data_IF_400226804206
#
_entry.id   IF_400226804206
#
_cell.length_a   1.000
_cell.length_b   1.000
_cell.length_c   1.000
_cell.angle_alpha   90.00
_cell.angle_beta   90.00
_cell.angle_gamma   90.00
#
_symmetry.space_group_name_H-M   'P 1'
#
loop_
_entity.id
_entity.type
_entity.pdbx_description
1 polymer ?
#
# COMPACT_ATOMS: atom_id res chain seq x y z
N UNK A 1 -48.21 0.66 76.24
CA UNK A 1 -46.87 0.55 77.10
C UNK A 1 -46.31 0.90 76.33
N UNK A 2 -44.46 0.78 77.63
CA UNK A 2 -43.50 1.37 76.46
C UNK A 2 -42.48 0.34 76.85
N UNK A 3 -41.63 0.96 75.79
CA UNK A 3 -39.86 0.63 75.78
C UNK A 3 -39.25 0.23 74.36
N UNK A 4 -38.90 1.31 73.84
CA UNK A 4 -37.32 1.51 73.47
C UNK A 4 -36.47 0.45 72.80
N UNK A 5 -35.78 0.12 72.39
CA UNK A 5 -34.67 0.89 71.60
C UNK A 5 -34.22 0.62 70.08
N UNK A 6 -33.49 1.35 68.93
CA UNK A 6 -32.81 1.66 69.17
C UNK A 6 -32.59 2.85 67.85
N UNK A 7 -31.87 3.85 67.72
CA UNK A 7 -31.22 4.89 67.17
C UNK A 7 -30.13 4.22 66.14
N UNK A 8 -29.42 4.44 65.39
CA UNK A 8 -28.88 5.07 64.40
C UNK A 8 -29.29 4.61 62.75
N UNK A 9 -28.13 6.00 62.07
CA UNK A 9 -28.51 6.32 60.70
C UNK A 9 -27.59 5.26 59.76
N UNK A 10 -27.87 5.27 58.19
CA UNK A 10 -27.77 4.74 57.17
C UNK A 10 -25.41 5.15 57.07
N UNK A 11 -25.03 4.48 57.01
CA UNK A 11 -23.64 4.38 56.52
C UNK A 11 -23.72 4.67 55.10
N UNK A 12 -22.85 5.97 55.11
CA UNK A 12 -22.56 6.52 53.27
C UNK A 12 -21.16 5.51 53.15
N UNK A 13 -21.38 5.30 51.80
CA UNK A 13 -20.08 4.68 51.62
C UNK A 13 -19.45 5.96 50.80
N UNK A 14 -18.09 5.86 51.39
CA UNK A 14 -17.61 7.18 50.42
C UNK A 14 -16.96 7.01 49.04
N UNK A 15 -16.90 8.14 48.29
CA UNK A 15 -16.38 8.08 47.44
C UNK A 15 -14.56 7.69 47.48
N UNK A 16 -13.70 6.99 46.56
CA UNK A 16 -12.89 7.32 46.22
C UNK A 16 -12.39 7.65 44.65
N UNK A 17 -12.50 8.64 43.92
CA UNK A 17 -11.81 9.51 42.76
C UNK A 17 -11.07 9.65 42.89
N UNK A 18 -9.84 9.20 42.19
CA UNK A 18 -8.32 9.64 42.60
C UNK A 18 -8.21 10.33 41.13
N UNK A 19 -8.24 11.40 41.10
CA UNK A 19 -7.97 12.79 40.32
C UNK A 19 -6.78 12.84 41.05
N UNK A 20 -5.06 12.84 39.81
CA UNK A 20 -4.13 13.44 40.12
C UNK A 20 -3.90 13.79 38.91
N UNK A 21 -4.05 15.49 38.97
CA UNK A 21 -3.29 16.38 38.10
C UNK A 21 -2.88 17.09 38.58
N UNK A 22 -1.37 17.72 38.28
CA UNK A 22 -0.21 17.97 38.18
C UNK A 22 0.07 18.61 37.33
N UNK A 23 0.33 19.40 36.81
CA UNK A 23 1.06 20.02 35.28
C UNK A 23 2.22 20.71 35.95
N UNK A 24 3.43 20.24 35.20
CA UNK A 24 4.26 21.15 35.10
C UNK A 24 5.43 20.62 33.73
N UNK A 25 5.27 20.62 32.55
CA UNK A 25 6.31 20.75 32.15
C UNK A 25 5.81 21.17 30.51
N UNK A 26 5.59 22.65 30.58
CA UNK A 26 5.84 23.55 29.17
C UNK A 26 6.73 23.28 28.72
N UNK A 27 7.39 22.63 28.29
CA UNK A 27 8.65 22.81 27.36
C UNK A 27 8.35 22.01 25.59
N UNK A 28 8.04 22.34 24.40
CA UNK A 28 7.71 21.86 23.45
C UNK A 28 8.70 20.64 23.32
N UNK A 29 8.03 19.56 23.24
CA UNK A 29 8.79 18.61 22.58
C UNK A 29 9.07 18.72 21.37
N UNK A 30 10.46 18.95 21.02
CA UNK A 30 11.17 18.90 20.04
C UNK A 30 10.52 17.43 19.28
N UNK A 31 10.90 17.11 18.20
CA UNK A 31 10.88 15.59 17.41
C UNK A 31 11.41 14.96 18.22
N UNK A 32 10.70 13.83 19.10
CA UNK A 32 11.33 13.16 20.26
C UNK A 32 12.49 11.78 18.64
N UNK A 33 13.59 11.88 19.10
CA UNK A 33 14.52 11.38 18.03
C UNK A 33 13.96 10.40 17.17
N UNK A 34 13.84 10.73 16.22
CA UNK A 34 13.26 10.32 14.91
C UNK A 34 14.88 9.40 14.38
N UNK A 35 14.67 7.97 15.11
CA UNK A 35 16.08 6.85 14.34
C UNK A 35 16.23 7.36 12.91
N UNK A 36 17.28 7.46 12.03
CA UNK A 36 17.37 6.52 11.20
C UNK A 36 16.34 5.68 10.24
N UNK A 37 16.19 5.80 9.46
CA UNK A 37 14.78 4.88 9.10
C UNK A 37 15.20 3.24 8.83
N UNK A 38 16.57 3.36 8.81
CA UNK A 38 16.83 2.18 8.17
C UNK A 38 17.75 1.39 10.02
N UNK A 39 17.46 2.34 10.86
CA UNK A 39 17.59 1.51 12.31
C UNK A 39 15.55 1.31 12.46
N UNK A 40 15.53 2.10 12.68
CA UNK A 40 13.61 1.78 12.50
C UNK A 40 12.79 0.72 11.89
N UNK A 41 14.00 -0.09 10.67
CA UNK A 41 13.58 -1.31 9.70
C UNK A 41 14.27 -2.30 10.62
N UNK A 42 15.40 -2.10 11.30
CA UNK A 42 16.77 -2.87 12.28
C UNK A 42 15.22 -3.31 13.34
N UNK A 43 15.27 -2.20 14.14
CA UNK A 43 14.36 -2.18 15.33
C UNK A 43 13.06 -2.65 15.17
N UNK A 44 12.36 -2.68 13.71
CA UNK A 44 11.24 -3.31 13.71
C UNK A 44 10.97 -4.71 13.32
N UNK A 45 12.60 -4.84 12.55
CA UNK A 45 12.49 -6.64 11.90
C UNK A 45 12.86 -7.32 13.08
N UNK A 46 13.74 -6.97 14.35
CA UNK A 46 13.84 -7.48 15.62
C UNK A 46 12.79 -7.48 16.82
N UNK A 47 11.60 -6.45 16.77
CA UNK A 47 10.56 -6.84 17.19
C UNK A 47 9.43 -7.88 16.76
N UNK A 48 9.69 -7.94 15.86
CA UNK A 48 8.62 -9.17 15.09
C UNK A 48 9.02 -10.58 15.28
N UNK A 49 10.97 -10.52 15.13
CA UNK A 49 11.65 -11.63 15.22
C UNK A 49 11.24 -12.36 16.90
N UNK A 50 11.33 -11.25 17.75
CA UNK A 50 11.13 -11.56 19.27
C UNK A 50 9.92 -11.74 19.36
N UNK A 51 8.83 -10.99 18.99
CA UNK A 51 7.07 -11.74 18.80
C UNK A 51 7.18 -13.16 18.45
N UNK A 52 7.83 -13.29 17.57
CA UNK A 52 7.66 -14.29 16.95
C UNK A 52 8.32 -16.11 17.80
N UNK A 53 9.69 -15.67 18.34
CA UNK A 53 9.83 -16.19 19.38
C UNK A 53 8.85 -16.29 20.48
N UNK A 54 8.35 -15.50 21.38
CA UNK A 54 6.92 -15.77 22.37
C UNK A 54 6.29 -16.89 21.60
N UNK A 55 5.78 -16.27 20.49
CA UNK A 55 4.69 -17.08 20.08
C UNK A 55 4.88 -18.81 19.61
N UNK A 56 6.27 -19.17 19.43
CA UNK A 56 6.34 -20.55 19.10
C UNK A 56 7.01 -20.94 20.44
N UNK A 57 7.13 -19.97 22.06
CA UNK A 57 7.32 -20.44 23.38
C UNK A 57 6.19 -20.83 23.67
N UNK A 58 5.12 -20.16 23.24
CA UNK A 58 3.23 -20.89 23.74
C UNK A 58 3.00 -21.88 23.37
N UNK A 59 2.60 -22.22 24.62
CA UNK A 59 1.99 -23.71 24.88
C UNK A 59 1.33 -24.07 23.18
N UNK A 60 0.98 -25.18 22.56
CA UNK A 60 0.41 -25.98 21.18
C UNK A 60 -1.11 -25.41 22.10
N UNK A 61 -1.40 -24.84 21.29
CA UNK A 61 -3.17 -24.56 21.35
C UNK A 61 -4.08 -25.19 20.42
N UNK A 62 -5.20 -25.89 20.26
CA UNK A 62 -5.93 -26.05 19.24
C UNK A 62 -6.57 -24.80 18.82
N UNK A 63 -6.61 -24.82 17.12
CA UNK A 63 -7.29 -23.81 16.47
C UNK A 63 -8.06 -23.93 16.11
N UNK A 64 -9.22 -24.03 15.93
CA UNK A 64 -10.33 -24.53 15.42
C UNK A 64 -10.65 -23.36 14.34
N UNK A 65 -10.28 -23.71 12.87
CA UNK A 65 -10.70 -23.07 11.83
C UNK A 65 -11.99 -23.12 11.51
N UNK A 66 -12.65 -21.88 11.68
CA UNK A 66 -14.03 -21.12 10.95
C UNK A 66 -14.30 -22.09 9.34
N UNK A 67 -13.04 -21.84 8.59
CA UNK A 67 -12.81 -21.84 7.20
C UNK A 67 -13.81 -20.82 6.09
N UNK A 68 -13.45 -21.24 4.92
CA UNK A 68 -14.06 -20.66 3.86
C UNK A 68 -15.22 -20.02 3.98
N UNK A 69 -16.30 -18.89 3.79
CA UNK A 69 -17.77 -18.77 3.27
C UNK A 69 -17.99 -17.19 3.81
N UNK A 70 -19.48 -16.89 3.40
CA UNK A 70 -19.58 -15.43 3.47
C UNK A 70 -19.60 -14.59 4.97
N UNK A 71 -20.12 -13.58 4.98
CA UNK A 71 -20.16 -12.44 6.05
C UNK A 71 -21.05 -13.01 7.01
N UNK A 72 -20.12 -13.10 8.41
CA UNK A 72 -21.06 -13.48 9.86
C UNK A 72 -21.07 -12.36 10.27
N UNK A 73 -22.39 -12.40 10.68
CA UNK A 73 -23.14 -10.97 12.02
C UNK A 73 -23.91 -11.48 12.85
N UNK A 74 -24.45 -10.64 14.11
CA UNK A 74 -25.01 -10.91 14.97
C UNK A 74 -26.10 -11.30 14.11
N UNK A 75 -26.91 -12.42 14.71
CA UNK A 75 -28.40 -12.92 14.05
C UNK A 75 -28.36 -14.29 13.22
N UNK A 76 -27.08 -14.15 12.87
CA UNK A 76 -26.19 -15.25 11.63
C UNK A 76 -26.23 -17.14 12.48
N UNK A 77 -26.37 -17.81 11.82
CA UNK A 77 -26.32 -19.13 12.16
C UNK A 77 -25.90 -20.57 11.32
N UNK A 78 -25.46 -21.32 11.77
CA UNK A 78 -25.08 -22.39 11.42
C UNK A 78 -23.82 -23.16 11.88
N UNK A 79 -23.22 -24.12 11.21
CA UNK A 79 -22.20 -24.65 11.76
C UNK A 79 -20.36 -24.01 11.65
N UNK A 80 -20.46 -22.97 10.55
CA UNK A 80 -19.34 -22.27 10.90
C UNK A 80 -19.31 -21.21 12.29
N UNK A 81 -20.94 -20.78 12.75
CA UNK A 81 -20.99 -20.18 13.86
C UNK A 81 -20.45 -20.73 14.94
N UNK A 82 -20.86 -22.18 15.13
CA UNK A 82 -20.34 -22.73 15.93
C UNK A 82 -18.95 -22.88 16.20
N UNK A 83 -18.36 -23.32 14.64
CA UNK A 83 -16.65 -23.25 14.76
C UNK A 83 -16.08 -22.07 15.53
N UNK A 84 -16.83 -20.82 15.19
CA UNK A 84 -16.38 -19.06 15.33
C UNK A 84 -16.52 -19.20 16.66
N UNK A 85 -17.13 -20.18 17.34
CA UNK A 85 -17.91 -19.65 18.83
C UNK A 85 -16.58 -20.68 20.26
N UNK A 86 -16.26 -22.08 19.82
CA UNK A 86 -15.37 -22.43 19.35
C UNK A 86 -14.07 -21.96 19.34
N UNK A 87 -13.52 -21.48 18.60
CA UNK A 87 -12.35 -20.71 18.52
C UNK A 87 -12.26 -19.10 19.34
N UNK A 88 -13.47 -19.06 19.52
CA UNK A 88 -13.42 -17.51 20.82
C UNK A 88 -13.37 -18.23 22.05
N UNK A 89 -13.28 -19.25 22.34
CA UNK A 89 -13.38 -19.82 23.20
C UNK A 89 -11.93 -20.69 23.50
N UNK A 90 -11.37 -20.80 22.55
CA UNK A 90 -9.77 -21.06 22.69
C UNK A 90 -8.81 -20.14 22.42
N UNK A 91 -9.45 -19.02 22.13
CA UNK A 91 -8.87 -17.60 22.84
C UNK A 91 -9.19 -16.87 24.38
N UNK A 92 -10.01 -17.40 24.20
CA UNK A 92 -10.46 -17.05 26.11
C UNK A 92 -11.07 -15.57 26.01
N UNK A 93 -11.51 -15.57 25.13
CA UNK A 93 -13.12 -14.27 24.64
C UNK A 93 -14.22 -14.89 24.68
N UNK A 94 -14.44 -15.93 24.98
CA UNK A 94 -16.12 -16.61 25.09
C UNK A 94 -16.08 -17.52 26.37
N UNK A 95 -16.91 -17.71 27.21
CA UNK A 95 -17.16 -18.70 27.99
C UNK A 95 -17.27 -20.03 27.70
N UNK A 96 -17.38 -20.97 27.64
CA UNK A 96 -17.63 -22.47 27.26
C UNK A 96 -19.21 -22.39 27.07
N UNK A 97 -19.98 -22.00 28.03
CA UNK A 97 -21.51 -22.07 28.49
C UNK A 97 -22.08 -21.43 27.35
N UNK A 98 -21.43 -20.75 26.61
CA UNK A 98 -22.11 -19.95 25.79
C UNK A 98 -21.93 -19.94 24.09
N UNK A 99 -21.12 -21.21 23.89
CA UNK A 99 -20.91 -21.73 22.51
C UNK A 99 -22.25 -21.59 22.20
N UNK A 100 -22.86 -21.68 20.65
CA UNK A 100 -23.94 -21.74 20.12
C UNK A 100 -23.68 -21.33 18.44
N UNK A 101 -24.47 -22.45 18.13
CA UNK A 101 -24.40 -22.48 16.24
C UNK A 101 -25.45 -20.60 15.93
N UNK A 102 -25.62 -20.03 16.98
CA UNK A 102 -26.56 -18.62 16.64
C UNK A 102 -25.66 -17.94 17.00
N UNK A 103 -25.37 -16.84 15.77
CA UNK A 103 -24.76 -15.66 16.34
C UNK A 103 -24.85 -14.88 17.68
N UNK A 104 -24.70 -14.75 18.85
CA UNK A 104 -25.94 -14.30 19.89
C UNK A 104 -24.97 -12.89 20.45
N UNK A 105 -25.48 -12.46 21.03
CA UNK A 105 -24.93 -11.05 21.60
C UNK A 105 -23.43 -11.08 22.76
N UNK A 106 -23.43 -12.80 23.05
CA UNK A 106 -22.04 -12.74 23.71
C UNK A 106 -20.85 -12.92 22.65
N UNK A 107 -21.77 -13.31 21.44
CA UNK A 107 -20.38 -14.40 20.27
C UNK A 107 -20.05 -12.81 19.55
N UNK A 108 -21.04 -11.79 19.45
CA UNK A 108 -20.55 -10.71 19.23
C UNK A 108 -20.00 -9.54 19.85
N UNK A 109 -20.06 -9.52 21.38
CA UNK A 109 -19.07 -8.95 22.40
C UNK A 109 -17.92 -9.56 22.27
N UNK A 110 -17.54 -11.14 22.07
CA UNK A 110 -16.57 -11.94 22.13
C UNK A 110 -15.27 -11.66 20.64
N UNK A 111 -16.22 -11.27 19.87
CA UNK A 111 -15.86 -11.03 18.47
C UNK A 111 -14.94 -9.53 18.17
N UNK A 112 -15.75 -8.36 18.99
CA UNK A 112 -15.79 -6.68 19.06
C UNK A 112 -14.27 -7.23 20.03
N UNK A 113 -14.31 -7.66 21.06
CA UNK A 113 -13.21 -7.87 22.08
C UNK A 113 -11.86 -8.11 21.06
N UNK A 114 -11.65 -9.34 20.64
CA UNK A 114 -11.12 -9.49 19.40
C UNK A 114 -10.78 -8.64 18.60
N UNK A 115 -11.50 -8.30 17.47
CA UNK A 115 -10.96 -6.69 16.61
C UNK A 115 -10.42 -5.99 17.23
N UNK A 116 -11.18 -5.60 18.67
CA UNK A 116 -10.13 -4.51 19.56
C UNK A 116 -8.73 -5.05 19.77
N UNK A 117 -8.95 -6.18 20.28
CA UNK A 117 -7.16 -6.65 20.57
C UNK A 117 -6.32 -6.84 19.15
N UNK A 118 -6.78 -7.21 18.03
CA UNK A 118 -6.28 -7.00 16.94
C UNK A 118 -6.32 -5.76 16.04
N UNK A 119 -6.44 -4.76 16.52
CA UNK A 119 -6.64 -3.26 16.48
C UNK A 119 -7.25 -3.20 15.26
N UNK A 120 -8.30 -3.86 14.80
CA UNK A 120 -9.14 -3.66 13.75
C UNK A 120 -10.81 -3.18 13.97
N UNK A 121 -11.57 -2.76 13.03
CA UNK A 121 -13.07 -2.16 13.78
C UNK A 121 -13.92 -2.92 14.68
N UNK A 122 -14.24 -2.20 15.72
CA UNK A 122 -14.86 -3.45 16.60
C UNK A 122 -16.38 -3.52 16.14
N UNK A 123 -16.81 -3.64 14.66
CA UNK A 123 -18.04 -3.59 14.47
C UNK A 123 -18.92 -5.08 14.45
N UNK A 124 -18.02 -5.93 14.85
CA UNK A 124 -18.84 -7.42 15.00
C UNK A 124 -19.14 -7.86 13.85
N UNK A 125 -18.95 -7.55 12.62
CA UNK A 125 -18.41 -8.24 11.19
C UNK A 125 -17.31 -9.11 11.28
N UNK A 126 -17.62 -10.39 11.18
CA UNK A 126 -16.96 -11.00 10.14
C UNK A 126 -16.57 -11.40 8.60
N UNK A 127 -15.97 -10.32 7.96
CA UNK A 127 -15.84 -10.70 6.80
C UNK A 127 -14.37 -11.20 6.74
N UNK A 128 -13.69 -11.55 5.59
CA UNK A 128 -12.73 -12.18 5.30
C UNK A 128 -11.60 -11.89 6.14
N UNK A 129 -11.28 -10.64 6.14
CA UNK A 129 -10.12 -10.31 6.77
C UNK A 129 -10.07 -11.00 8.40
N UNK A 130 -11.14 -10.26 9.10
CA UNK A 130 -11.49 -10.49 10.18
C UNK A 130 -11.52 -12.42 10.72
N UNK A 131 -11.96 -12.91 10.16
CA UNK A 131 -12.18 -14.54 9.67
C UNK A 131 -10.45 -15.22 9.28
N UNK A 132 -10.00 -14.35 8.56
CA UNK A 132 -8.61 -14.95 8.23
C UNK A 132 -7.88 -15.04 9.58
N UNK A 133 -7.71 -13.62 10.49
CA UNK A 133 -6.93 -13.23 11.68
C UNK A 133 -7.89 -14.32 12.35
N UNK A 134 -9.17 -14.75 12.84
CA UNK A 134 -8.92 -15.94 13.93
C UNK A 134 -8.75 -16.94 13.38
N UNK A 135 -9.06 -17.43 12.18
CA UNK A 135 -8.13 -19.12 11.78
C UNK A 135 -7.07 -18.92 11.93
N UNK A 136 -5.90 -17.51 11.83
CA UNK A 136 -4.84 -18.01 12.05
C UNK A 136 -4.62 -18.50 13.55
N UNK A 137 -2.91 -19.37 13.36
CA UNK A 137 -2.45 -20.37 14.39
C UNK A 137 -1.42 -19.43 14.84
N UNK A 138 -0.71 -19.51 16.35
CA UNK A 138 -0.02 -18.72 16.68
C UNK A 138 1.63 -19.07 15.82
N UNK A 139 1.74 -20.45 15.19
CA UNK A 139 2.94 -20.69 14.84
C UNK A 139 2.65 -20.35 13.32
N UNK A 140 1.89 -19.57 12.59
CA UNK A 140 1.63 -18.90 11.22
C UNK A 140 2.13 -17.83 11.72
N UNK A 141 1.06 -17.30 12.40
CA UNK A 141 0.93 -15.91 13.07
C UNK A 141 3.17 -15.45 13.05
N UNK A 142 3.36 -16.32 13.96
CA UNK A 142 5.24 -16.26 13.85
C UNK A 142 6.10 -16.43 13.04
N UNK A 143 5.33 -17.26 11.89
CA UNK A 143 6.26 -17.87 10.37
C UNK A 143 5.97 -16.15 9.52
N UNK A 144 4.56 -15.15 9.54
CA UNK A 144 4.52 -14.52 8.92
C UNK A 144 5.65 -13.06 9.42
N UNK A 145 5.69 -13.39 11.04
CA UNK A 145 6.63 -12.00 11.85
C UNK A 145 7.95 -12.44 10.92
N UNK A 146 8.52 -13.30 11.27
CA UNK A 146 9.42 -13.75 10.19
C UNK A 146 9.97 -13.70 8.99
N UNK A 147 8.97 -13.59 8.24
CA UNK A 147 8.89 -13.09 6.86
C UNK A 147 8.88 -11.95 6.33
N UNK A 148 8.18 -11.21 7.56
CA UNK A 148 8.24 -9.62 7.37
C UNK A 148 9.94 -9.26 7.72
N UNK A 149 10.02 -9.58 8.76
CA UNK A 149 11.46 -8.64 9.43
C UNK A 149 12.55 -9.23 8.49
N UNK A 150 12.64 -10.46 7.25
CA UNK A 150 13.46 -10.71 6.77
C UNK A 150 13.28 -9.39 5.80
N UNK A 151 11.99 -9.25 5.24
CA UNK A 151 11.89 -8.50 4.17
C UNK A 151 12.12 -6.77 4.89
N UNK A 152 12.11 -6.68 5.82
CA UNK A 152 12.29 -5.21 6.49
C UNK A 152 14.01 -5.12 6.34
N UNK A 153 14.07 -6.22 6.48
CA UNK A 153 16.20 -6.32 6.78
C UNK A 153 16.59 -6.42 5.19
N UNK A 154 16.02 -7.17 4.39
CA UNK A 154 16.65 -6.89 2.68
C UNK A 154 16.04 -5.82 2.24
N UNK A 155 15.34 -5.06 2.71
CA UNK A 155 15.06 -3.38 2.29
C UNK A 155 16.09 -2.59 2.90
N UNK A 156 15.79 -2.49 4.24
CA UNK A 156 17.21 -1.83 4.94
C UNK A 156 18.64 -1.50 4.40
N UNK A 157 19.13 -3.02 3.61
CA UNK A 157 20.35 -3.10 2.92
C UNK A 157 20.42 -2.14 1.74
N UNK A 158 18.99 -1.93 1.17
CA UNK A 158 19.20 -1.24 -0.48
C UNK A 158 18.34 0.31 -0.21
N UNK A 159 17.96 0.58 1.21
CA UNK A 159 16.90 1.45 1.21
C UNK A 159 17.64 2.92 1.26
N UNK A 160 17.05 3.99 0.42
CA UNK A 160 17.58 5.11 -0.33
C UNK A 160 17.07 5.72 1.30
N UNK A 161 18.14 6.82 1.55
CA UNK A 161 17.70 8.19 2.74
C UNK A 161 16.42 9.27 2.02
N UNK A 162 16.09 9.00 0.69
CA UNK A 162 14.81 9.42 0.55
C UNK A 162 14.24 8.39 -0.23
N UNK A 163 13.15 8.07 0.12
CA UNK A 163 11.87 7.18 -0.45
C UNK A 163 10.45 7.22 -0.29
N UNK A 164 9.54 7.12 -1.03
CA UNK A 164 8.51 6.54 -0.99
C UNK A 164 8.17 5.78 -0.44
N UNK A 165 7.84 4.53 0.70
CA UNK A 165 7.72 3.35 0.61
C UNK A 165 6.17 3.10 0.58
N UNK A 166 5.62 2.48 0.19
CA UNK A 166 4.18 2.61 -0.30
C UNK A 166 3.73 0.75 0.33
N UNK A 167 3.20 0.41 1.14
CA UNK A 167 3.10 -0.82 1.81
C UNK A 167 1.95 -1.06 1.63
N UNK A 168 2.05 -2.27 0.88
CA UNK A 168 0.48 -2.70 0.44
C UNK A 168 -0.57 -3.14 1.16
N UNK A 169 -0.17 -3.94 2.01
CA UNK A 169 -0.82 -4.63 3.57
C UNK A 169 -1.45 -3.98 4.08
N UNK A 170 -0.59 -3.19 4.87
CA UNK A 170 -1.30 -1.82 5.90
C UNK A 170 -1.64 -0.78 4.56
N UNK A 171 -1.72 -0.69 3.86
CA UNK A 171 -2.29 0.21 2.52
C UNK A 171 -2.01 1.74 3.09
N UNK A 172 -0.92 1.96 3.41
CA UNK A 172 -0.23 3.47 4.08
C UNK A 172 0.98 4.00 2.86
N UNK A 173 1.47 5.01 3.37
CA UNK A 173 2.30 5.25 2.43
C UNK A 173 3.49 6.14 3.11
N UNK A 174 4.28 6.04 3.57
CA UNK A 174 5.41 6.76 4.24
C UNK A 174 6.75 7.20 3.75
N UNK A 175 6.53 8.39 3.44
CA UNK A 175 7.85 9.56 2.88
C UNK A 175 8.71 9.44 4.46
N UNK A 176 10.17 9.16 3.34
CA UNK A 176 11.62 9.30 3.98
C UNK A 176 12.76 10.29 3.72
N UNK A 177 12.71 10.72 4.26
CA UNK A 177 13.65 12.12 3.66
C UNK A 177 14.89 12.77 4.88
N UNK A 178 16.21 12.38 4.34
CA UNK A 178 17.78 12.58 4.69
C UNK A 178 17.19 10.83 6.03
N UNK A 179 16.81 10.54 5.43
CA UNK A 179 16.77 8.72 6.79
C UNK A 179 15.98 8.82 7.51
N UNK A 180 15.13 10.12 7.62
CA UNK A 180 14.10 10.19 8.66
C UNK A 180 12.36 10.07 8.17
N UNK A 181 11.50 9.28 8.92
CA UNK A 181 10.24 9.95 8.32
C UNK A 181 9.63 10.97 8.30
N UNK A 182 8.82 12.11 7.00
CA UNK A 182 8.69 13.06 7.33
C UNK A 182 7.65 13.15 7.17
N UNK A 183 6.83 11.95 6.87
CA UNK A 183 4.83 12.09 6.53
C UNK A 183 4.26 10.63 6.40
N UNK A 184 3.64 10.44 6.88
CA UNK A 184 2.76 8.77 7.06
C UNK A 184 1.47 9.27 6.78
N UNK A 185 0.99 8.30 5.53
CA UNK A 185 -0.36 8.73 5.26
C UNK A 185 -1.32 7.24 4.92
N UNK A 186 -2.59 7.23 4.61
CA UNK A 186 -3.67 6.31 4.40
C UNK A 186 -3.17 6.12 3.02
N UNK A 187 -3.29 5.24 2.04
CA UNK A 187 -3.12 4.85 0.42
C UNK A 187 -4.63 3.98 0.85
N UNK A 188 -4.90 4.25 -0.92
CA UNK A 188 -5.85 2.54 -1.29
C UNK A 188 -4.82 2.47 -2.36
N UNK A 189 -5.23 1.26 -2.37
CA UNK A 189 -4.32 -0.04 -3.44
C UNK A 189 -5.08 -0.68 -4.18
N UNK A 190 -4.94 -1.35 -5.28
CA UNK A 190 -5.55 -1.93 -5.92
C UNK A 190 -6.38 -3.28 -5.36
N UNK A 191 -7.66 -3.48 -5.69
CA UNK A 191 -8.61 -4.77 -5.34
C UNK A 191 -7.79 -5.88 -5.64
N UNK A 192 -8.05 -7.20 -5.16
CA UNK A 192 -7.94 -8.39 -5.53
C UNK A 192 -7.80 -8.53 -7.27
N UNK A 193 -8.54 -8.44 -8.02
CA UNK A 193 -8.91 -8.79 -8.89
C UNK A 193 -7.90 -7.56 -10.12
N UNK A 194 -7.25 -6.70 -9.45
CA UNK A 194 -6.92 -5.75 -9.84
C UNK A 194 -5.61 -5.07 -9.02
N UNK A 195 -4.64 -5.66 -8.78
CA UNK A 195 -3.85 -5.72 -7.58
C UNK A 195 -2.78 -3.88 -8.29
N UNK A 196 -2.63 -3.75 -7.37
CA UNK A 196 -1.49 -2.84 -7.33
C UNK A 196 -0.04 -4.06 -7.26
N UNK A 197 1.05 -3.59 -8.36
CA UNK A 197 1.97 -4.75 -8.68
C UNK A 197 3.59 -3.99 -7.58
N UNK A 198 4.27 -5.16 -6.97
CA UNK A 198 5.30 -4.68 -6.49
C UNK A 198 6.25 -3.77 -7.42
N UNK A 199 6.81 -3.14 -7.47
CA UNK A 199 7.69 -2.25 -7.68
C UNK A 199 8.51 -1.29 -6.98
N UNK A 200 9.43 -1.32 -7.98
CA UNK A 200 11.07 -0.31 -7.48
C UNK A 200 10.97 0.80 -8.32
N UNK A 201 10.63 1.89 -8.32
CA UNK A 201 10.60 3.12 -9.32
C UNK A 201 10.48 4.37 -9.03
N UNK A 202 10.80 5.55 -9.46
CA UNK A 202 10.72 7.06 -9.13
C UNK A 202 9.36 7.67 -9.84
N UNK A 203 9.32 8.39 -9.33
CA UNK A 203 8.28 9.89 -8.83
C UNK A 203 9.07 10.64 -9.40
N UNK A 204 8.68 10.80 -11.02
CA UNK A 204 9.62 12.11 -11.63
C UNK A 204 8.40 14.03 -11.85
N UNK A 205 7.52 13.69 -11.70
CA UNK A 205 6.32 14.39 -12.20
C UNK A 205 5.14 14.35 -11.01
N UNK A 206 4.86 16.31 -10.56
CA UNK A 206 3.39 16.65 -9.85
C UNK A 206 3.20 17.12 -11.10
N UNK A 207 1.97 16.26 -11.42
CA UNK A 207 0.59 17.40 -11.84
C UNK A 207 -0.64 17.86 -10.99
N UNK A 208 -1.00 18.67 -11.03
CA UNK A 208 -1.58 19.74 -10.71
C UNK A 208 -2.72 20.19 -11.48
N UNK A 209 -4.21 19.83 -10.83
CA UNK A 209 -5.58 19.37 -11.34
C UNK A 209 -5.44 18.42 -13.05
N UNK A 210 -4.88 17.04 -12.82
CA UNK A 210 -4.55 16.41 -13.95
C UNK A 210 -6.05 16.22 -14.75
N UNK A 211 -5.88 15.85 -15.73
CA UNK A 211 -6.54 14.94 -16.38
C UNK A 211 -6.55 13.48 -16.28
N UNK A 212 -7.66 12.62 -16.67
CA UNK A 212 -8.19 11.28 -16.04
C UNK A 212 -8.44 10.94 -17.69
N UNK A 213 -7.31 10.63 -18.02
CA UNK A 213 -7.93 9.35 -19.35
C UNK A 213 -7.87 8.04 -18.87
N UNK A 214 -8.64 7.56 -19.31
CA UNK A 214 -9.65 6.14 -18.57
C UNK A 214 -8.19 4.96 -18.91
N UNK A 215 -7.96 4.04 -18.22
CA UNK A 215 -7.11 3.22 -18.73
C UNK A 215 -7.89 2.26 -19.29
N UNK A 216 -7.28 1.20 -19.81
CA UNK A 216 -7.85 0.58 -21.28
C UNK A 216 -8.56 -0.60 -20.10
N UNK A 217 -8.09 -1.00 -18.91
CA UNK A 217 -8.74 -2.39 -18.32
C UNK A 217 -9.85 -1.58 -17.60
N UNK A 218 -10.03 -0.36 -17.19
CA UNK A 218 -10.96 0.05 -16.33
C UNK A 218 -12.05 0.59 -17.87
N UNK A 219 -12.13 0.97 -18.86
CA UNK A 219 -12.35 1.27 -19.84
C UNK A 219 -13.58 -0.09 -20.18
N UNK A 220 -12.92 -1.21 -20.28
CA UNK A 220 -13.36 -2.91 -20.78
C UNK A 220 -13.73 -2.96 -19.71
N UNK A 221 -13.67 -3.29 -18.44
CA UNK A 221 -14.29 -3.33 -17.27
C UNK A 221 -15.62 -2.60 -16.73
N UNK A 222 -15.29 -1.74 -16.63
CA UNK A 222 -15.92 -0.50 -15.67
C UNK A 222 -17.05 0.37 -16.61
N UNK A 223 -16.42 1.47 -17.55
CA UNK A 223 -16.82 1.72 -18.92
C UNK A 223 -17.66 1.82 -19.95
N UNK A 224 -17.00 1.03 -20.83
CA UNK A 224 -17.98 0.40 -21.57
C UNK A 224 -19.21 -0.64 -21.63
N UNK A 225 -19.64 -1.36 -20.60
CA UNK A 225 -20.25 -1.56 -19.70
C UNK A 225 -21.76 -0.91 -19.43
N UNK A 226 -21.26 0.59 -18.63
CA UNK A 226 -22.18 1.40 -18.80
C UNK A 226 -22.70 2.16 -19.71
N UNK A 227 -21.60 2.45 -20.77
CA UNK A 227 -21.78 3.01 -22.20
C UNK A 227 -22.77 2.43 -22.71
N UNK A 228 -22.51 1.45 -22.72
CA UNK A 228 -23.97 -0.14 -22.94
C UNK A 228 -25.06 0.00 -22.43
N UNK A 229 -25.12 -0.04 -21.11
CA UNK A 229 -26.66 -0.32 -20.38
C UNK A 229 -27.11 1.33 -20.43
N UNK A 230 -26.64 2.31 -20.40
CA UNK A 230 -27.04 3.78 -19.96
C UNK A 230 -26.97 5.20 -21.14
N UNK A 231 -26.08 4.45 -21.89
CA UNK A 231 -25.55 5.39 -23.34
C UNK A 231 -24.58 6.49 -22.20
N UNK A 232 -24.05 6.41 -21.41
CA UNK A 232 -22.94 7.42 -21.10
C UNK A 232 -21.75 6.59 -19.83
N UNK A 233 -20.89 7.07 -19.60
CA UNK A 233 -19.59 6.37 -19.06
C UNK A 233 -19.47 6.90 -17.47
N UNK A 234 -20.81 7.09 -16.99
CA UNK A 234 -21.20 7.34 -15.46
C UNK A 234 -19.74 8.00 -14.99
N UNK A 235 -19.10 9.61 -15.75
CA UNK A 235 -17.80 10.29 -15.13
C UNK A 235 -18.29 11.57 -15.30
N UNK A 236 -18.82 12.33 -14.29
CA UNK A 236 -18.68 13.63 -14.99
C UNK A 236 -17.67 13.78 -15.55
N UNK A 237 -18.24 15.28 -16.45
CA UNK A 237 -17.32 16.31 -17.34
C UNK A 237 -16.36 15.61 -18.23
N UNK A 238 -16.97 14.16 -18.66
CA UNK A 238 -15.73 13.71 -19.19
C UNK A 238 -15.80 14.38 -20.91
N UNK A 239 -15.12 14.34 -21.70
CA UNK A 239 -15.14 13.92 -22.86
C UNK A 239 -15.15 12.86 -23.56
N UNK A 240 -15.34 12.09 -24.67
CA UNK A 240 -15.91 10.84 -25.04
C UNK A 240 -15.19 10.95 -26.35
N UNK A 241 -14.64 10.35 -26.86
CA UNK A 241 -14.20 9.94 -28.08
C UNK A 241 -14.43 8.86 -28.72
N UNK A 242 -14.35 8.57 -29.94
CA UNK A 242 -14.42 7.28 -30.54
C UNK A 242 -13.94 7.48 -31.94
N UNK A 243 -13.26 6.55 -32.24
CA UNK A 243 -12.10 6.51 -33.30
C UNK A 243 -11.42 7.83 -33.82
N UNK A 244 -11.25 8.72 -32.39
CA UNK A 244 -10.47 10.11 -32.26
C UNK A 244 -11.43 11.07 -32.50
N UNK A 245 -12.47 11.19 -32.93
CA UNK A 245 -13.65 12.01 -32.85
C UNK A 245 -14.38 12.18 -31.64
N UNK A 246 -14.27 13.64 -31.04
CA UNK A 246 -15.37 14.00 -30.22
C UNK A 246 -16.62 13.11 -30.45
N UNK A 247 -17.84 12.79 -29.29
CA UNK A 247 -18.95 11.93 -29.49
C UNK A 247 -19.78 12.35 -28.24
N UNK A 248 -20.96 12.73 -28.91
CA UNK A 248 -21.93 13.10 -27.44
C UNK A 248 -22.10 11.26 -27.40
N UNK A 249 -22.46 11.07 -25.93
CA UNK A 249 -22.32 9.62 -25.75
C UNK A 249 -23.97 8.83 -25.75
N UNK A 250 -24.53 9.77 -26.18
CA UNK A 250 -26.29 9.48 -26.28
C UNK A 250 -26.25 8.90 -27.33
N UNK A 251 -25.81 9.30 -28.46
CA UNK A 251 -25.83 9.85 -29.75
C UNK A 251 -25.20 8.14 -30.75
N UNK A 252 -24.65 7.12 -29.91
CA UNK A 252 -23.66 6.62 -29.96
C UNK A 252 -24.47 4.78 -30.18
N UNK A 253 -24.67 4.16 -30.69
CA UNK A 253 -24.94 2.53 -30.58
C UNK A 253 -23.75 2.06 -29.79
N UNK A 254 -23.23 2.13 -28.51
CA UNK A 254 -22.40 1.19 -27.89
C UNK A 254 -22.56 -0.26 -28.37
N UNK A 255 -23.45 -1.43 -28.61
CA UNK A 255 -23.30 -2.53 -28.63
C UNK A 255 -22.13 -3.08 -29.49
N UNK A 256 -21.97 -2.53 -30.71
CA UNK A 256 -20.68 -2.67 -31.67
C UNK A 256 -19.29 -2.07 -31.53
N UNK A 257 -19.13 -1.52 -30.44
CA UNK A 257 -18.38 -0.50 -30.64
C UNK A 257 -17.08 -1.78 -29.37
N UNK A 258 -16.11 -1.78 -29.91
CA UNK A 258 -14.42 -2.09 -28.66
C UNK A 258 -13.93 -1.25 -28.29
N UNK A 259 -13.63 -1.65 -27.26
CA UNK A 259 -12.55 -0.61 -26.20
C UNK A 259 -11.81 -0.12 -27.07
N UNK A 260 -11.04 -0.55 -28.12
CA UNK A 260 -9.71 0.42 -28.46
C UNK A 260 -10.38 1.02 -29.11
N UNK A 261 -11.57 1.53 -29.38
CA UNK A 261 -11.89 2.99 -30.35
C UNK A 261 -12.30 3.83 -29.29
N UNK A 262 -12.20 3.75 -28.39
CA UNK A 262 -12.98 4.32 -27.37
C UNK A 262 -11.81 5.35 -26.71
N UNK A 263 -11.99 5.98 -26.45
CA UNK A 263 -10.89 7.67 -25.57
C UNK A 263 -12.05 8.15 -24.50
N UNK A 264 -12.05 8.25 -23.24
CA UNK A 264 -12.59 8.87 -22.26
C UNK A 264 -11.58 9.52 -21.32
N UNK A 265 -11.91 10.85 -21.56
CA UNK A 265 -10.75 11.93 -20.59
C UNK A 265 -11.91 13.01 -19.59
N UNK A 266 -11.83 12.86 -18.10
CA UNK A 266 -11.80 13.13 -17.28
C UNK A 266 -11.31 14.90 -17.22
N UNK A 267 -11.80 15.66 -17.35
CA UNK A 267 -11.68 17.04 -17.30
C UNK A 267 -11.34 17.30 -15.76
N UNK A 268 -10.23 18.54 -15.24
CA UNK A 268 -9.55 18.64 -13.92
C UNK A 268 -10.79 19.26 -13.32
N UNK A 269 -10.96 19.07 -12.00
CA UNK A 269 -12.01 19.49 -11.45
C UNK A 269 -11.72 18.86 -9.73
N UNK A 270 -12.66 19.00 -9.08
CA UNK A 270 -12.99 18.02 -7.79
C UNK A 270 -13.54 16.70 -8.02
N UNK A 271 -14.25 17.10 -9.16
CA UNK A 271 -15.31 15.80 -9.13
C UNK A 271 -14.27 14.54 -10.33
N UNK A 272 -13.01 15.18 -10.53
CA UNK A 272 -11.98 14.14 -11.40
C UNK A 272 -11.73 12.69 -10.42
N UNK A 273 -11.33 11.81 -11.21
CA UNK A 273 -11.44 10.58 -9.79
C UNK A 273 -9.80 10.45 -9.38
N UNK A 274 -9.02 10.55 -10.39
CA UNK A 274 -7.72 11.39 -10.06
C UNK A 274 -7.47 12.37 -8.61
N UNK A 275 -8.59 13.14 -8.27
CA UNK A 275 -8.65 14.48 -7.72
C UNK A 275 -7.78 15.39 -7.81
N UNK A 276 -7.10 16.25 -7.26
CA UNK A 276 -6.28 17.42 -7.47
C UNK A 276 -5.30 17.30 -8.23
N UNK A 277 -4.20 16.41 -7.93
CA UNK A 277 -2.95 15.70 -8.24
C UNK A 277 -2.98 14.60 -8.40
N UNK A 278 -1.83 14.17 -9.09
CA UNK A 278 -1.30 13.23 -9.99
C UNK A 278 0.17 13.27 -9.50
N UNK A 279 0.89 11.82 -9.36
CA UNK A 279 2.44 11.57 -9.17
C UNK A 279 2.99 10.63 -10.24
N UNK A 280 3.40 10.83 -11.35
CA UNK A 280 3.98 9.86 -12.06
C UNK A 280 4.89 9.27 -12.12
N UNK A 281 5.07 7.94 -12.35
CA UNK A 281 6.38 7.22 -11.96
C UNK A 281 6.96 6.97 -13.47
N UNK A 282 7.73 6.47 -13.51
CA UNK A 282 8.57 5.69 -14.77
C UNK A 282 8.20 4.75 -15.06
N UNK A 283 7.54 3.31 -14.42
CA UNK A 283 7.19 2.56 -14.97
C UNK A 283 5.83 2.11 -16.34
N UNK A 284 6.16 1.21 -17.20
CA UNK A 284 5.40 1.23 -18.39
C UNK A 284 3.96 0.53 -18.27
N UNK A 285 3.74 0.32 -16.78
CA UNK A 285 2.56 -0.20 -16.21
C UNK A 285 1.03 0.81 -16.20
N UNK A 286 1.28 2.04 -16.20
CA UNK A 286 0.11 3.23 -15.93
C UNK A 286 -0.08 2.93 -14.75
N UNK A 287 0.87 2.73 -13.79
CA UNK A 287 0.49 3.02 -12.07
C UNK A 287 1.38 4.04 -11.57
N UNK A 288 0.60 4.93 -11.02
CA UNK A 288 0.76 5.64 -10.75
C UNK A 288 0.01 6.63 -9.20
N UNK A 289 0.55 7.79 -8.69
CA UNK A 289 -0.14 7.58 -7.10
C UNK A 289 -1.05 8.79 -7.41
N UNK A 290 -1.83 9.21 -6.88
CA UNK A 290 -3.08 10.23 -7.03
C UNK A 290 -3.63 10.73 -6.11
N UNK A 291 -4.47 11.69 -6.04
CA UNK A 291 -5.26 11.87 -4.66
C UNK A 291 -6.90 11.26 -4.87
N UNK A 292 -7.85 11.60 -4.87
CA UNK A 292 -9.37 11.60 -4.97
C UNK A 292 -10.26 12.32 -4.77
N UNK A 293 -11.90 11.88 -5.70
CA UNK A 293 -12.58 12.88 -5.46
C UNK A 293 -14.07 11.70 -4.39
N UNK A 294 -13.36 10.54 -4.05
CA UNK A 294 -13.96 9.71 -2.68
C UNK A 294 -12.69 9.41 -1.34
N UNK A 295 -12.82 10.74 -1.09
CA UNK A 295 -12.05 10.86 0.87
C UNK A 295 -12.36 10.26 1.36
N UNK A 296 -14.20 9.79 1.83
CA UNK A 296 -14.58 9.21 2.47
C UNK A 296 -14.11 7.31 2.42
N UNK A 297 -13.63 7.11 1.18
CA UNK A 297 -13.01 5.51 1.58
C UNK A 297 -11.60 5.60 2.12
N UNK A 298 -10.87 6.41 2.79
CA UNK A 298 -10.05 6.44 3.44
C UNK A 298 -10.49 6.32 5.00
N UNK A 299 -11.43 6.44 5.14
CA UNK A 299 -12.43 6.05 6.71
C UNK A 299 -12.43 4.56 7.06
N UNK A 300 -12.15 3.19 5.37
CA UNK A 300 -12.17 1.98 5.44
C UNK A 300 -11.56 1.44 6.49
N UNK A 301 -11.20 0.43 7.09
CA UNK A 301 -10.17 -0.50 7.23
C UNK A 301 -9.98 -0.75 6.36
N UNK A 302 -10.54 -1.95 5.17
CA UNK A 302 -9.92 -2.25 4.26
C UNK A 302 -9.81 -1.49 3.14
N UNK A 303 -9.10 -1.02 2.12
CA UNK A 303 -8.71 -0.46 1.24
C UNK A 303 -7.98 -0.70 -0.06
N UNK A 304 -8.07 -1.94 0.28
CA UNK A 304 -7.89 -2.64 -1.60
C UNK A 304 -9.06 -2.55 -2.84
N UNK A 305 -9.25 -1.47 -2.91
CA UNK A 305 -10.75 -1.07 -4.18
C UNK A 305 -10.43 -0.41 -4.84
N UNK A 306 -9.00 -0.15 -5.52
CA UNK A 306 -8.60 0.80 -6.65
C UNK A 306 -8.53 -0.14 -7.60
N UNK A 307 -8.05 0.49 -9.09
CA UNK A 307 -7.82 -0.46 -10.11
C UNK A 307 -6.09 -0.55 -10.14
N UNK A 308 -5.08 -0.54 -9.25
CA UNK A 308 -4.10 -0.95 -9.56
C UNK A 308 -3.16 0.55 -8.96
N UNK A 309 -3.92 1.64 -9.42
CA UNK A 309 -3.19 2.67 -9.05
C UNK A 309 -4.00 3.07 -7.65
N UNK A 310 -2.88 3.90 -6.85
CA UNK A 310 -2.30 4.14 -5.34
C UNK A 310 -3.37 5.74 -5.09
N UNK A 311 -4.41 5.50 -4.38
CA UNK A 311 -4.68 6.60 -3.85
C UNK A 311 -4.33 7.05 -2.56
N UNK A 312 -3.63 8.75 -2.34
CA UNK A 312 -3.06 9.33 -1.29
C UNK A 312 -4.31 9.84 -0.32
N UNK A 313 -3.98 9.63 1.18
CA UNK A 313 -5.05 10.69 1.92
C UNK A 313 -5.04 11.96 1.89
N UNK A 314 -3.73 12.33 1.65
CA UNK A 314 -3.15 13.58 1.66
C UNK A 314 -2.25 14.06 0.33
N UNK A 315 -2.51 14.15 -1.03
CA UNK A 315 -1.48 14.05 -1.66
C UNK A 315 -0.93 15.42 -2.15
N UNK A 316 -2.10 16.79 -1.47
CA UNK A 316 -1.15 18.05 -1.05
C UNK A 316 -0.61 18.32 -0.54
N UNK A 317 -0.49 17.90 0.45
CA UNK A 317 1.31 17.96 1.48
C UNK A 317 2.04 16.79 0.97
N UNK A 318 2.00 15.57 0.17
CA UNK A 318 2.82 14.96 -0.47
C UNK A 318 3.35 15.60 -1.53
N UNK A 319 2.63 16.85 -2.19
CA UNK A 319 3.23 17.35 -3.56
C UNK A 319 3.90 18.56 -2.96
N UNK A 320 3.49 19.52 -1.56
CA UNK A 320 4.34 19.98 -1.18
C UNK A 320 5.85 20.00 -0.37
N UNK A 321 5.72 18.62 -0.25
CA UNK A 321 6.99 18.14 0.65
C UNK A 321 8.12 17.80 -0.46
N UNK A 322 7.21 17.26 -1.61
CA UNK A 322 8.12 16.68 -2.70
C UNK A 322 8.82 17.97 -3.29
N UNK A 323 8.47 18.93 -3.75
CA UNK A 323 8.43 20.46 -4.13
C UNK A 323 9.24 21.60 -3.16
N UNK A 324 9.65 21.13 -2.03
CA UNK A 324 10.08 21.62 -1.29
C UNK A 324 11.55 21.87 -1.45
N UNK A 325 11.75 23.50 -1.28
CA UNK A 325 13.07 23.90 -1.99
C UNK A 325 13.30 24.49 -3.47
N UNK A 326 11.98 23.99 -4.19
CA UNK A 326 12.10 24.47 -5.29
C UNK A 326 11.32 25.88 -5.90
N UNK A 327 11.34 26.24 -7.03
CA UNK A 327 10.40 27.44 -7.20
C UNK A 327 8.53 27.44 -6.92
N UNK A 328 8.89 26.28 -6.64
CA UNK A 328 6.75 25.89 -6.58
C UNK A 328 6.46 26.33 -5.22
N UNK A 329 6.30 27.07 -4.54
CA UNK A 329 5.72 27.36 -3.26
C UNK A 329 4.27 27.31 -3.23
N UNK A 330 4.12 26.73 -2.07
CA UNK A 330 2.16 26.44 -1.22
C UNK A 330 1.29 27.47 -2.36
N UNK A 331 1.84 28.69 -2.04
CA UNK A 331 1.29 29.92 -2.86
C UNK A 331 0.65 29.81 -4.27
N UNK A 332 1.50 29.10 -4.91
CA UNK A 332 1.65 29.12 -6.38
C UNK A 332 1.50 27.61 -6.58
N UNK A 333 1.54 26.35 -5.91
CA UNK A 333 0.69 25.47 -6.27
C UNK A 333 -1.27 25.94 -5.88
N UNK A 334 -1.57 26.84 -5.46
CA UNK A 334 -3.05 27.45 -4.93
C UNK A 334 -3.38 28.15 -5.85
N UNK A 335 -2.37 28.89 -6.89
CA UNK A 335 -2.41 29.70 -8.20
C UNK A 335 -2.81 29.05 -9.15
N UNK A 336 -1.86 27.46 -9.25
CA UNK A 336 -1.57 26.25 -9.72
C UNK A 336 -3.25 25.41 -10.25
N UNK A 337 -3.95 25.46 -8.34
CA UNK A 337 -5.34 24.52 -8.72
C UNK A 337 -6.23 26.08 -9.09
N UNK A 338 -6.43 27.05 -9.29
CA UNK A 338 -6.87 27.82 -9.51
C UNK A 338 -7.14 27.70 -11.65
N UNK A 339 -6.23 27.13 -12.26
CA UNK A 339 -6.33 27.29 -13.65
C UNK A 339 -7.09 26.20 -13.88
N UNK A 340 -7.85 26.42 -14.58
CA UNK A 340 -9.05 24.74 -14.99
C UNK A 340 -7.54 23.74 -16.01
N UNK A 341 -6.70 24.13 -16.81
CA UNK A 341 -5.80 23.44 -17.01
C UNK A 341 -4.91 22.53 -16.32
N UNK A 342 -4.39 21.31 -16.74
CA UNK A 342 -3.54 20.59 -16.25
C UNK A 342 -2.06 21.17 -15.94
N UNK A 343 -1.49 21.45 -14.79
CA UNK A 343 -0.33 22.40 -14.74
C UNK A 343 0.72 20.97 -14.51
N UNK A 344 1.88 20.90 -15.17
CA UNK A 344 3.24 19.84 -15.42
C UNK A 344 4.08 20.57 -14.38
N UNK A 345 4.66 20.00 -13.07
CA UNK A 345 5.83 20.19 -12.75
C UNK A 345 6.54 19.21 -12.50
N UNK A 346 7.82 19.12 -13.13
CA UNK A 346 9.21 18.27 -13.28
C UNK A 346 9.38 18.06 -12.06
N UNK A 347 9.99 16.79 -10.81
CA UNK A 347 11.00 17.07 -10.05
C UNK A 347 12.01 17.22 -10.27
N UNK A 348 13.24 18.14 -9.40
CA UNK A 348 14.66 18.29 -9.63
C UNK A 348 14.95 17.40 -9.48
N UNK A 349 14.73 16.63 -8.82
CA UNK A 349 15.45 15.27 -8.27
C UNK A 349 14.57 14.36 -8.14
N UNK A 350 14.25 12.92 -9.35
CA UNK A 350 13.44 11.86 -9.21
C UNK A 350 13.25 11.60 -7.73
N UNK A 351 12.16 11.42 -7.00
CA UNK A 351 12.05 10.75 -5.59
C UNK A 351 11.86 9.21 -5.99
N UNK A 352 12.65 8.20 -5.29
CA UNK A 352 12.04 7.15 -5.16
C UNK A 352 11.32 6.32 -4.57
N UNK A 353 10.49 5.43 -5.00
CA UNK A 353 9.58 4.87 -4.59
C UNK A 353 9.75 3.25 -4.47
N UNK A 354 9.49 2.80 -3.40
CA UNK A 354 9.18 1.31 -3.54
C UNK A 354 7.94 0.99 -2.66
N UNK A 355 7.57 -0.26 -3.74
CA UNK A 355 6.31 -0.97 -2.80
C UNK A 355 6.60 -1.90 -2.14
N UNK A 356 6.09 -2.50 -0.75
CA UNK A 356 6.43 -3.35 -0.01
C UNK A 356 5.34 -4.05 0.38
N UNK A 357 5.65 -5.40 0.84
CA UNK A 357 4.35 -6.39 0.86
C UNK A 357 4.48 -6.76 2.45
N UNK A 358 4.80 -6.05 3.91
CA UNK A 358 5.18 -6.45 4.99
C UNK A 358 3.51 -6.33 5.36
N UNK A 359 3.73 -8.00 5.67
CA UNK A 359 2.06 -8.55 6.77
C UNK A 359 2.30 -8.09 7.75
N UNK A 360 3.18 -8.11 8.30
CA UNK A 360 3.53 -7.85 9.43
C UNK A 360 4.32 -6.63 10.11
N UNK A 361 3.70 -5.45 10.86
CA UNK A 361 4.50 -4.38 11.64
C UNK A 361 4.49 -4.00 12.55
N UNK A 362 4.85 -3.29 12.76
CA UNK A 362 5.45 -2.37 14.36
C UNK A 362 4.84 -1.34 14.17
N UNK A 363 3.29 -0.66 15.21
CA UNK A 363 2.59 0.22 15.69
C UNK A 363 3.70 1.03 16.51
N UNK A 364 3.23 2.77 16.17
CA UNK A 364 4.21 4.26 16.93
C UNK A 364 4.25 3.19 18.73
N UNK A 365 3.41 2.63 19.28
CA UNK A 365 3.72 2.12 20.50
C UNK A 365 4.39 0.71 20.56
N UNK A 366 4.98 0.28 19.93
CA UNK A 366 5.94 -1.25 19.83
C UNK A 366 4.87 -2.33 19.95
N UNK A 367 3.28 -2.43 19.55
CA UNK A 367 2.60 -3.48 19.14
C UNK A 367 3.13 -3.78 17.57
N UNK A 368 2.94 -5.18 18.04
CA UNK A 368 2.87 -5.63 16.98
C UNK A 368 1.59 -6.04 16.06
N UNK A 369 1.43 -5.72 14.77
CA UNK A 369 0.22 -5.95 13.84
C UNK A 369 0.26 -6.90 12.70
N UNK A 370 -0.58 -7.77 12.53
CA UNK A 370 -1.09 -8.69 11.15
C UNK A 370 -2.07 -8.08 10.29
N UNK A 371 -1.38 -7.59 8.78
CA UNK A 371 -2.65 -7.36 8.33
C UNK A 371 -3.30 -8.56 7.50
N UNK A 372 -4.78 -8.24 6.89
CA UNK A 372 -4.90 -9.36 6.16
C UNK A 372 -4.15 -9.38 4.67
N UNK A 373 -3.88 -10.85 3.98
CA UNK A 373 -3.71 -10.90 2.85
C UNK A 373 -4.49 -10.73 2.05
N UNK A 374 -4.16 -9.15 1.37
CA UNK A 374 -5.17 -8.37 0.10
C UNK A 374 -5.31 -9.53 -0.86
N UNK A 375 -4.29 -9.97 -1.01
CA UNK A 375 -3.74 -10.30 -2.84
C UNK A 375 -3.16 -12.08 -2.77
N UNK A 376 -3.75 -12.95 -1.33
CA UNK A 376 -3.19 -14.01 -1.27
C UNK A 376 -1.64 -14.22 -1.60
N UNK A 377 -0.56 -13.53 -1.61
CA UNK A 377 0.71 -13.84 -2.08
C UNK A 377 1.69 -14.48 -0.65
N UNK A 378 0.86 -14.65 0.43
CA UNK A 378 2.04 -15.44 1.05
C UNK A 378 2.38 -16.87 1.02
N UNK A 379 1.80 -17.36 0.03
CA UNK A 379 2.13 -18.86 -0.70
C UNK A 379 3.06 -18.62 -2.09
N UNK A 380 3.35 -17.16 -2.46
CA UNK A 380 4.20 -16.96 -3.07
C UNK A 380 5.48 -17.09 -2.82
N UNK A 381 5.93 -16.99 -1.23
CA UNK A 381 7.12 -17.21 -0.68
C UNK A 381 7.85 -18.62 -0.49
N UNK A 382 8.74 -18.78 -1.37
CA UNK A 382 9.08 -19.92 -1.22
C UNK A 382 9.44 -20.29 0.55
N UNK A 383 8.97 -21.86 0.83
CA UNK A 383 8.65 -22.07 2.23
C UNK A 383 10.17 -22.20 2.76
N UNK A 384 10.26 -21.63 3.36
CA UNK A 384 11.78 -21.12 4.29
C UNK A 384 12.11 -22.60 4.40
N UNK A 385 13.45 -22.70 3.80
CA UNK A 385 14.16 -24.14 3.69
C UNK A 385 14.07 -24.63 5.62
N UNK A 386 13.54 -25.10 6.56
CA UNK A 386 14.07 -25.36 7.45
C UNK A 386 15.48 -25.56 7.70
N UNK A 387 16.23 -24.75 8.78
CA UNK A 387 17.68 -25.33 9.22
C UNK A 387 17.54 -26.54 9.38
N UNK A 388 19.06 -27.40 8.58
CA UNK A 388 20.06 -28.20 8.55
C UNK A 388 19.69 -28.96 10.13
N UNK A 389 19.36 -29.97 10.69
CA UNK A 389 19.56 -30.09 11.76
C UNK A 389 21.41 -30.77 12.20
N UNK A 390 21.50 -30.11 13.38
CA UNK A 390 23.13 -30.56 13.43
C UNK A 390 23.47 -31.13 13.00
N UNK A 391 24.56 -31.67 12.50
CA UNK A 391 25.73 -32.74 11.99
C UNK A 391 26.40 -33.61 13.04
N UNK A 392 25.71 -34.67 13.89
CA UNK A 392 27.11 -35.07 14.85
C UNK A 392 28.21 -35.45 14.61
N UNK A 393 29.30 -34.95 15.15
CA UNK A 393 30.77 -34.57 15.07
C UNK A 393 31.32 -36.31 14.71
N UNK A 394 31.94 -35.77 13.54
CA UNK A 394 32.89 -36.77 13.67
C UNK A 394 34.04 -36.43 13.15
N UNK A 395 35.45 -36.60 14.07
CA UNK A 395 36.81 -36.60 14.21
C UNK A 395 38.09 -36.38 12.68
N UNK A 396 38.50 -35.23 12.41
CA UNK A 396 39.58 -35.80 11.23
C UNK A 396 40.51 -37.01 10.89
N UNK A 397 39.95 -37.03 10.11
CA UNK A 397 41.21 -38.83 9.57
C UNK A 397 42.25 -38.03 8.44
N UNK A 398 43.69 -38.24 8.63
CA UNK A 398 44.70 -37.57 7.52
C UNK A 398 44.84 -37.79 6.55
N UNK A 399 45.55 -36.75 5.63
CA UNK A 399 45.81 -36.95 4.60
C UNK A 399 47.15 -38.50 4.00
N UNK A 400 47.36 -38.73 2.86
CA UNK A 400 48.94 -38.79 2.12
C UNK A 400 49.24 -38.09 1.25
N UNK A 401 50.29 -37.56 1.38
CA UNK A 401 51.35 -37.03 -0.07
C UNK A 401 51.37 -38.03 -0.95
N UNK A 402 52.14 -37.77 -1.95
CA UNK A 402 52.38 -37.24 -3.48
C UNK A 402 52.68 -37.63 -4.41
N UNK A 403 52.64 -36.50 -5.80
CA UNK A 403 53.01 -37.27 -6.70
C UNK A 403 54.53 -37.74 -7.74
N UNK A 404 54.36 -38.00 -8.95
CA UNK A 404 55.35 -36.80 -9.91
C UNK A 404 54.89 -36.31 -11.04
N UNK A 405 55.28 -35.36 -11.29
CA UNK A 405 55.90 -34.60 -12.70
C UNK A 405 55.97 -34.99 -14.11
N UNK A 406 55.19 -34.42 -15.12
CA UNK A 406 56.15 -34.35 -16.50
C UNK A 406 55.90 -32.57 -16.79
N UNK A 407 57.04 -32.31 -17.62
CA UNK A 407 56.98 -30.87 -17.61
C UNK A 407 57.06 -30.47 -19.54
N UNK A 408 57.21 -29.06 -20.04
CA UNK A 408 56.57 -28.66 -21.19
C UNK A 408 57.42 -28.32 -22.19
N UNK A 409 56.65 -27.32 -23.09
CA UNK A 409 56.84 -27.06 -24.89
C UNK A 409 56.54 -25.96 -25.16
N UNK A 410 56.41 -24.64 -25.08
CA UNK A 410 56.85 -23.65 -25.68
C UNK A 410 55.61 -23.36 -26.56
N UNK A 411 55.43 -21.93 -26.57
CA UNK A 411 54.78 -20.87 -27.30
C UNK A 411 55.57 -20.72 -28.77
N UNK A 412 55.08 -19.54 -30.15
CA UNK A 412 55.07 -18.35 -30.30
C UNK A 412 53.75 -17.69 -30.48
N UNK A 413 53.61 -16.18 -30.01
CA UNK A 413 53.05 -15.09 -30.99
C UNK A 413 52.93 -14.51 -31.93
N UNK A 414 51.65 -14.20 -32.62
CA UNK A 414 51.53 -12.86 -34.07
C UNK A 414 50.63 -12.12 -33.58
N UNK A 415 50.33 -10.81 -33.95
CA UNK A 415 49.50 -10.05 -34.11
C UNK A 415 48.95 -9.61 -35.67
N UNK A 416 47.97 -9.07 -35.76
CA UNK A 416 46.95 -9.22 -36.59
C UNK A 416 47.47 -8.15 -37.99
N UNK A 417 46.65 -8.28 -38.99
CA UNK A 417 46.31 -6.93 -39.93
C UNK A 417 44.92 -7.20 -40.82
N UNK A 418 44.35 -6.35 -41.68
CA UNK A 418 44.11 -5.21 -41.38
C UNK A 418 42.77 -4.53 -42.61
N UNK A 419 42.41 -3.56 -42.24
CA UNK A 419 41.97 -2.30 -43.40
C UNK A 419 41.42 -3.25 -44.65
N UNK A 420 39.91 -2.41 -44.53
CA UNK A 420 39.52 -2.22 -45.82
C UNK A 420 38.02 -1.08 -45.78
N UNK A 421 38.28 -0.07 -46.65
CA UNK A 421 37.20 1.15 -46.84
C UNK A 421 37.69 1.66 -48.62
N UNK A 422 36.87 2.63 -49.21
CA UNK A 422 35.81 2.61 -48.81
C UNK A 422 35.03 2.57 -50.35
N UNK A 423 33.74 2.62 -50.53
CA UNK A 423 32.97 2.88 -51.85
C UNK A 423 32.52 4.48 -52.40
N UNK A 424 32.35 5.16 -52.96
CA UNK A 424 31.92 6.39 -53.16
C UNK A 424 30.79 6.67 -54.07
N UNK A 425 29.61 7.49 -53.83
CA UNK A 425 28.65 7.15 -54.38
C UNK A 425 27.72 8.97 -54.40
N UNK A 426 28.30 9.74 -54.97
CA UNK A 426 27.73 10.96 -55.08
C UNK A 426 26.65 11.09 -55.72
N UNK A 427 25.24 12.27 -55.69
CA UNK A 427 25.18 13.75 -55.44
C UNK A 427 24.00 14.40 -54.95
N UNK A 428 24.03 14.94 -54.45
CA UNK A 428 23.58 16.22 -54.52
C UNK A 428 22.49 17.28 -54.27
N UNK A 429 21.85 17.94 -53.38
CA UNK A 429 21.01 18.91 -52.84
C UNK A 429 20.80 20.09 -54.19
N UNK A 430 19.75 20.68 -53.94
CA UNK A 430 19.37 21.67 -52.64
C UNK A 430 18.49 22.03 -52.20
N UNK A 431 17.93 22.44 -51.36
CA UNK A 431 17.26 23.52 -50.49
C UNK A 431 16.06 24.59 -51.49
N UNK A 432 15.18 24.39 -51.34
CA UNK A 432 14.54 25.89 -51.12
C UNK A 432 14.15 26.26 -50.20
N UNK A 433 14.63 27.68 -50.29
CA UNK A 433 14.52 29.29 -49.47
C UNK A 433 13.81 30.02 -50.10
N UNK A 434 12.68 30.44 -50.21
CA UNK A 434 12.61 31.94 -50.32
C UNK A 434 12.07 32.93 -49.85
N UNK A 435 12.66 33.91 -49.50
CA UNK A 435 12.34 35.05 -49.16
C UNK A 435 11.70 35.77 -49.60
N UNK A 436 10.68 36.85 -48.78
CA UNK A 436 10.43 38.25 -48.95
C UNK A 436 9.89 38.99 -50.25
N UNK A 437 8.59 39.60 -50.07
CA UNK A 437 8.47 41.16 -49.75
C UNK A 437 7.19 41.25 -49.39
N UNK A 438 6.61 42.22 -48.29
CA UNK A 438 6.84 43.63 -48.03
C UNK A 438 5.57 44.56 -48.75
N UNK A 439 4.37 44.44 -48.04
CA UNK A 439 3.74 46.43 -47.98
C UNK A 439 2.53 45.93 -47.56
N UNK A 440 2.06 46.18 -46.36
CA UNK A 440 1.99 47.45 -45.74
C UNK A 440 0.78 48.15 -46.50
N UNK A 441 -0.71 48.18 -45.71
CA UNK A 441 -1.54 49.03 -45.75
C UNK A 441 -1.89 49.58 -44.54
N UNK A 442 -2.34 50.55 -44.34
CA UNK A 442 -2.96 51.56 -43.19
C UNK A 442 -4.36 51.65 -43.90
N UNK A 443 -5.43 51.65 -43.05
CA UNK A 443 -7.25 52.67 -42.94
C UNK A 443 -7.94 51.57 -42.07
N UNK A 444 -8.24 52.10 -40.72
CA UNK A 444 -9.33 53.53 -40.51
C UNK A 444 -10.70 52.41 -40.90
N UNK A 445 -11.02 52.35 -39.69
CA UNK A 445 -12.51 52.46 -39.22
C UNK A 445 -12.66 51.79 -37.78
#
# INVERSE_FOLDING_TARGET
MTASTDLRKPRKLAMLALTAASALALFGAGPADALPYRDTLTQWADRLDAAAVELDRAPVQTSTRIGEGGLMKLGSSGERVGRLAQRLVELGLLPADKVSEIFTTDIDHAVKAFQIAQRMKPDGLIGAGTRAALDRTPTEAAALMRQSATAMRSFRDTAPDNVLVVNLTNQTTTLVRGGEEELTMRAIVGRPSRETPLLTDRITHVIVNPTWTVPPTVLKEDKLPNLRAKGTPGIQNAIVYLDGQEVAPETVDWHDVTPGRVRIVQQPGDHNALGRFRFNLTNPYDIYLHGTNEPRLFARELRSISSGCVRLEDPRRLAELLLQGSTVTPARIDRMLDKPQPQWIKLPTPMPVQFVYWIATVEADGAVRLHPDIYDRLDDAPAAVSAPAPLPNTVPAAMPAAAPTTTPATAPVAAPPAVGQPDAGRAAMPLNRSTADKAADKSSV
#
